data_IF_041323003599
#
_entry.id   IF_041323003599
#
_cell.length_a   1.000
_cell.length_b   1.000
_cell.length_c   1.000
_cell.angle_alpha   90.00
_cell.angle_beta   90.00
_cell.angle_gamma   90.00
#
_symmetry.space_group_name_H-M   'P 1'
#
loop_
_entity.id
_entity.type
_entity.pdbx_description
1 polymer ?
#
# COMPACT_ATOMS: atom_id res chain seq x y z
N UNK A 1 5.13 -3.72 -31.89
CA UNK A 1 4.96 -2.98 -30.59
C UNK A 1 4.84 -4.60 -29.67
N UNK A 2 5.87 -4.65 -28.91
CA UNK A 2 5.52 -5.64 -27.57
C UNK A 2 4.52 -6.03 -27.14
N UNK A 3 3.14 -6.97 -27.05
CA UNK A 3 2.43 -7.24 -26.71
C UNK A 3 2.32 -6.48 -25.32
N UNK A 4 1.40 -5.35 -25.60
CA UNK A 4 0.80 -4.61 -24.49
C UNK A 4 1.64 -3.94 -23.63
N UNK A 5 2.72 -3.67 -23.56
CA UNK A 5 3.99 -2.80 -23.31
C UNK A 5 4.06 -1.31 -24.05
N UNK A 6 3.84 -0.81 -23.27
CA UNK A 6 3.73 0.84 -23.59
C UNK A 6 5.36 1.63 -23.59
N UNK A 7 5.97 1.70 -22.73
CA UNK A 7 7.20 2.17 -21.67
C UNK A 7 7.99 1.43 -21.10
N UNK A 8 9.22 1.06 -21.07
CA UNK A 8 10.13 0.75 -20.26
C UNK A 8 11.46 1.13 -19.42
N UNK A 9 11.64 1.88 -18.67
CA UNK A 9 12.62 2.94 -18.06
C UNK A 9 13.28 2.53 -16.86
N UNK A 10 14.07 2.92 -16.49
CA UNK A 10 14.83 2.57 -15.38
C UNK A 10 15.16 4.08 -14.43
N UNK A 11 14.62 3.73 -13.37
CA UNK A 11 14.42 5.07 -12.20
C UNK A 11 16.28 4.72 -11.21
N UNK A 12 16.52 6.08 -11.40
CA UNK A 12 17.65 6.60 -10.91
C UNK A 12 17.12 7.13 -9.62
N UNK A 13 17.08 6.86 -8.52
CA UNK A 13 16.82 6.91 -7.31
C UNK A 13 18.19 7.32 -6.29
N UNK A 14 18.85 8.47 -5.89
CA UNK A 14 19.60 9.05 -4.92
C UNK A 14 19.60 7.94 -3.67
N UNK A 15 18.47 7.39 -3.16
CA UNK A 15 18.61 5.93 -2.21
C UNK A 15 19.39 5.33 -2.79
N UNK A 16 19.31 4.63 -4.11
CA UNK A 16 19.83 3.38 -4.34
C UNK A 16 21.28 3.33 -5.25
N UNK A 17 21.83 4.55 -5.21
CA UNK A 17 23.08 5.14 -5.62
C UNK A 17 23.72 5.25 -4.05
N UNK A 18 23.15 5.53 -3.27
CA UNK A 18 23.72 5.71 -1.39
C UNK A 18 23.49 4.91 -1.11
N UNK A 19 23.25 3.26 -1.03
CA UNK A 19 22.85 2.17 -0.32
C UNK A 19 23.31 1.22 -0.98
N UNK A 20 23.70 1.53 -3.02
CA UNK A 20 24.68 0.68 -3.54
C UNK A 20 23.56 -0.75 -4.20
N UNK A 21 22.37 -0.13 -3.96
CA UNK A 21 21.14 -1.15 -4.40
C UNK A 21 20.99 -0.86 -6.05
N UNK A 22 20.22 -2.42 -6.40
CA UNK A 22 20.29 -2.12 -7.63
C UNK A 22 18.53 -1.27 -8.01
N UNK A 23 19.08 -0.73 -9.28
CA UNK A 23 18.19 0.31 -9.66
C UNK A 23 16.64 -0.51 -10.15
N UNK A 24 15.66 0.70 -9.76
CA UNK A 24 14.15 0.24 -10.25
C UNK A 24 13.44 0.44 -11.41
N UNK A 25 13.18 -0.67 -11.92
CA UNK A 25 12.67 -0.65 -13.39
C UNK A 25 11.38 -0.81 -13.51
N UNK A 26 10.71 0.69 -14.12
CA UNK A 26 9.38 0.83 -14.07
C UNK A 26 9.12 0.85 -15.66
N UNK A 27 7.50 -0.34 -15.70
CA UNK A 27 6.91 -0.69 -16.75
C UNK A 27 5.36 -0.07 -16.84
N UNK A 28 5.22 0.48 -17.93
CA UNK A 28 4.05 1.50 -18.46
C UNK A 28 3.37 0.34 -19.14
N UNK A 29 1.81 -0.53 -19.02
CA UNK A 29 1.74 -1.30 -19.91
C UNK A 29 0.34 -0.86 -20.64
N UNK A 30 -0.12 -0.74 -21.51
CA UNK A 30 -1.07 -0.05 -22.87
C UNK A 30 -2.73 -0.73 -22.05
N UNK A 31 -2.25 -2.00 -21.12
CA UNK A 31 -3.79 -2.22 -20.68
C UNK A 31 -3.81 -1.99 -19.10
N UNK A 32 -4.63 -2.16 -18.18
CA UNK A 32 -4.53 -1.99 -16.81
C UNK A 32 -4.52 -3.39 -16.29
N UNK A 33 -5.24 -4.18 -17.49
CA UNK A 33 -5.97 -6.10 -17.29
C UNK A 33 -4.21 -6.58 -16.99
N UNK A 34 -3.24 -6.39 -17.73
CA UNK A 34 -2.04 -7.28 -17.86
C UNK A 34 -1.43 -6.90 -16.55
N UNK A 35 -1.22 -5.47 -16.13
CA UNK A 35 -1.06 -5.06 -15.07
C UNK A 35 -1.54 -5.71 -13.86
N UNK A 36 -2.70 -5.86 -13.39
CA UNK A 36 -3.89 -6.61 -12.96
C UNK A 36 -3.27 -7.78 -12.48
N UNK A 37 -3.27 -8.71 -13.18
CA UNK A 37 -2.91 -10.24 -13.71
C UNK A 37 -1.78 -10.67 -13.34
N UNK A 38 -0.74 -9.78 -13.98
CA UNK A 38 0.54 -9.85 -13.07
C UNK A 38 0.76 -9.71 -11.98
N UNK A 39 0.13 -9.00 -10.98
CA UNK A 39 -0.13 -8.52 -9.35
C UNK A 39 -0.93 -9.75 -9.03
N UNK A 40 -1.42 -10.27 -9.48
CA UNK A 40 -2.19 -11.29 -8.95
C UNK A 40 -1.27 -12.69 -9.07
N UNK A 41 -0.66 -12.89 -10.03
CA UNK A 41 0.21 -14.30 -10.91
C UNK A 41 1.52 -14.30 -9.38
N UNK A 42 1.98 -13.17 -9.27
CA UNK A 42 3.36 -12.82 -8.07
C UNK A 42 2.57 -13.07 -6.82
N UNK A 43 1.64 -13.13 -6.37
CA UNK A 43 1.29 -13.49 -5.09
C UNK A 43 1.17 -14.95 -4.80
N UNK A 44 0.71 -15.94 -5.60
CA UNK A 44 1.24 -16.71 -5.67
C UNK A 44 2.40 -17.54 -5.77
N UNK A 45 3.06 -17.01 -6.73
CA UNK A 45 4.34 -17.72 -7.44
C UNK A 45 4.95 -16.50 -7.50
N UNK A 46 6.36 -16.44 -6.21
CA UNK A 46 7.17 -15.25 -6.55
C UNK A 46 8.09 -15.65 -7.64
N UNK A 47 8.12 -13.99 -8.86
CA UNK A 47 9.00 -14.33 -9.61
C UNK A 47 10.65 -14.41 -8.98
N UNK A 48 11.29 -15.64 -10.23
CA UNK A 48 12.08 -15.57 -10.04
C UNK A 48 13.20 -15.34 -11.33
N UNK A 49 14.02 -14.61 -11.63
CA UNK A 49 15.05 -14.63 -13.05
C UNK A 49 16.22 -14.55 -11.65
N UNK A 50 17.54 -15.56 -12.93
CA UNK A 50 18.44 -16.01 -12.65
C UNK A 50 18.63 -16.47 -11.40
N UNK A 51 18.12 -17.13 -10.71
CA UNK A 51 17.94 -17.84 -9.44
C UNK A 51 17.71 -16.96 -8.44
N UNK A 52 17.36 -15.46 -8.78
CA UNK A 52 17.04 -14.29 -7.81
C UNK A 52 15.42 -13.92 -8.11
N UNK A 53 15.33 -14.00 -6.33
CA UNK A 53 13.93 -13.56 -6.39
C UNK A 53 13.47 -11.97 -6.52
N UNK A 54 12.72 -11.50 -7.54
CA UNK A 54 12.03 -10.23 -7.82
C UNK A 54 11.19 -9.50 -6.99
N UNK A 55 11.16 -8.42 -6.28
CA UNK A 55 9.78 -8.53 -5.84
C UNK A 55 8.95 -7.00 -6.97
N UNK A 56 7.99 -6.80 -7.33
CA UNK A 56 7.75 -6.78 -7.99
C UNK A 56 6.26 -5.75 -7.12
N UNK A 57 6.58 -4.36 -7.60
CA UNK A 57 5.70 -3.61 -6.55
C UNK A 57 4.60 -2.40 -7.66
N UNK A 58 3.51 -2.32 -6.90
CA UNK A 58 2.37 -1.18 -7.61
C UNK A 58 2.88 0.37 -7.70
N UNK A 59 3.46 0.61 -8.72
CA UNK A 59 4.16 2.48 -8.57
C UNK A 59 2.97 3.36 -7.71
N UNK A 60 2.80 3.90 -7.23
CA UNK A 60 2.08 4.99 -6.22
C UNK A 60 2.66 6.31 -6.62
N UNK A 61 1.71 7.16 -7.24
CA UNK A 61 2.21 8.59 -7.46
C UNK A 61 2.88 9.33 -5.84
N UNK A 62 3.49 9.88 -5.78
CA UNK A 62 4.11 10.70 -4.96
C UNK A 62 3.12 11.26 -4.12
N UNK A 63 2.54 12.10 -4.70
CA UNK A 63 1.18 13.05 -4.20
C UNK A 63 0.46 11.87 -3.70
N UNK A 64 -0.01 10.91 -3.48
CA UNK A 64 -0.81 10.24 -3.14
C UNK A 64 0.11 9.32 -1.76
N UNK A 65 1.17 9.48 -2.26
CA UNK A 65 2.25 8.70 -1.13
C UNK A 65 2.16 9.83 -0.16
N UNK A 66 2.44 10.80 -0.39
CA UNK A 66 2.43 11.95 1.02
C UNK A 66 0.72 12.22 1.40
N UNK A 67 -0.27 11.99 0.88
CA UNK A 67 -1.58 12.26 1.44
C UNK A 67 -1.62 10.94 2.19
N UNK A 68 -1.22 9.80 2.21
CA UNK A 68 -1.16 8.33 2.66
C UNK A 68 -0.72 8.62 4.24
N UNK A 69 1.03 9.42 4.04
CA UNK A 69 1.67 9.58 5.47
C UNK A 69 0.63 10.23 6.72
N UNK A 70 -0.69 11.15 6.25
CA UNK A 70 -1.54 11.61 7.06
C UNK A 70 -2.77 10.57 8.13
N UNK A 71 -2.38 9.17 7.02
CA UNK A 71 -2.86 7.89 8.03
C UNK A 71 -2.09 7.49 8.86
N UNK A 72 -1.10 7.60 8.59
CA UNK A 72 -0.05 6.28 9.34
C UNK A 72 -0.24 6.44 10.88
N UNK A 73 -1.13 7.16 11.57
CA UNK A 73 -1.52 7.00 13.08
C UNK A 73 -2.41 5.59 13.04
N UNK A 74 -3.29 5.90 12.27
CA UNK A 74 -4.24 4.81 12.14
C UNK A 74 -4.01 3.13 11.80
N UNK A 75 -2.73 3.65 10.75
CA UNK A 75 -2.36 2.13 9.97
C UNK A 75 -1.33 1.29 10.93
N UNK A 76 -0.83 2.14 11.98
CA UNK A 76 0.16 1.49 13.09
C UNK A 76 -0.68 0.59 13.71
N UNK A 77 -2.09 1.04 13.94
CA UNK A 77 -3.06 0.38 15.01
C UNK A 77 -3.73 -0.65 14.47
N UNK A 78 -4.03 -0.55 13.15
CA UNK A 78 -4.69 -1.81 12.26
C UNK A 78 -3.60 -2.79 12.30
N UNK A 79 -2.67 -2.08 11.81
CA UNK A 79 -1.80 -3.61 11.90
C UNK A 79 -1.38 -4.11 12.90
N UNK A 80 -1.42 -3.75 14.03
CA UNK A 80 -0.88 -4.06 15.82
C UNK A 80 -2.31 -4.96 15.95
N UNK A 81 -3.48 -4.74 15.29
CA UNK A 81 -5.19 -5.41 15.99
C UNK A 81 -5.29 -6.37 14.49
N UNK A 82 -4.16 -6.56 13.70
CA UNK A 82 -4.49 -7.44 12.66
C UNK A 82 -5.86 -7.30 11.56
N UNK A 83 -5.75 -5.85 11.85
CA UNK A 83 -7.41 -5.58 10.81
C UNK A 83 -7.11 -5.41 9.59
N UNK A 84 -7.69 -6.07 8.50
CA UNK A 84 -7.53 -5.47 7.00
C UNK A 84 -8.70 -4.28 6.59
N UNK A 85 -6.99 -3.59 6.04
CA UNK A 85 -7.63 -2.00 5.59
C UNK A 85 -7.27 -2.57 4.24
N UNK A 86 -8.29 -1.27 3.37
CA UNK A 86 -7.78 -1.10 1.97
C UNK A 86 -7.57 0.38 1.64
N UNK A 87 -6.18 0.84 0.77
CA UNK A 87 -6.36 2.13 0.93
C UNK A 87 -7.29 1.83 -0.58
N UNK A 88 -8.93 3.45 -0.44
CA UNK A 88 -8.92 4.18 -1.60
C UNK A 88 -7.52 4.96 -2.08
N UNK A 89 -8.11 5.06 -3.52
CA UNK A 89 -6.93 6.36 -4.47
C UNK A 89 -8.09 7.01 -5.13
N UNK A 90 -8.06 8.57 -4.88
CA UNK A 90 -6.59 9.50 -4.64
C UNK A 90 -6.47 8.99 -3.21
N UNK A 91 -7.43 9.31 -2.37
CA UNK A 91 -7.40 9.78 -0.71
C UNK A 91 -8.10 8.64 -0.24
N UNK A 92 -8.18 8.59 1.21
CA UNK A 92 -8.81 7.43 2.42
C UNK A 92 -8.42 6.14 2.70
N UNK A 93 -8.94 5.15 3.57
CA UNK A 93 -9.15 4.17 3.77
C UNK A 93 -10.29 3.41 3.98
N UNK A 94 -10.50 2.32 3.61
CA UNK A 94 -11.41 1.01 3.73
C UNK A 94 -10.83 -0.14 4.82
N UNK A 95 -11.74 0.52 6.21
CA UNK A 95 -11.18 -0.62 6.67
C UNK A 95 -12.67 -1.59 7.49
N UNK A 96 -12.15 -2.56 7.76
CA UNK A 96 -13.16 -3.98 8.15
C UNK A 96 -13.03 -4.24 9.50
N UNK A 97 -14.16 -3.50 10.22
CA UNK A 97 -13.53 -3.84 11.68
C UNK A 97 -15.02 -4.44 12.28
N UNK A 98 -15.11 -5.07 13.36
CA UNK A 98 -16.50 -5.79 13.70
C UNK A 98 -17.57 -6.28 12.42
N UNK A 99 -16.75 -6.92 11.25
CA UNK A 99 -17.70 -7.11 9.94
C UNK A 99 -18.18 -6.12 9.45
N UNK A 100 -18.41 -4.57 9.79
CA UNK A 100 -18.80 -3.31 9.30
C UNK A 100 -17.77 -3.12 8.39
N UNK A 101 -17.91 -2.80 7.11
CA UNK A 101 -17.09 -1.82 6.52
C UNK A 101 -17.04 -0.67 6.66
N UNK A 102 -15.70 0.41 6.96
CA UNK A 102 -15.82 1.88 7.40
C UNK A 102 -15.12 2.64 6.44
N UNK A 103 -15.70 3.52 5.86
CA UNK A 103 -15.42 4.28 4.57
C UNK A 103 -14.54 5.67 5.21
N UNK A 104 -13.45 5.61 5.26
CA UNK A 104 -12.78 7.06 5.94
C UNK A 104 -11.82 7.65 4.83
N UNK A 105 -13.07 8.80 4.14
CA UNK A 105 -12.85 9.65 2.84
C UNK A 105 -11.91 10.69 3.48
N UNK A 106 -11.59 11.75 4.55
CA UNK A 106 -10.70 11.94 5.18
C UNK A 106 -9.92 11.91 6.37
N UNK A 107 -8.53 12.85 6.68
CA UNK A 107 -8.27 12.49 7.85
C UNK A 107 -9.35 12.89 9.46
N UNK A 108 -9.95 13.43 9.14
CA UNK A 108 -11.20 13.92 9.92
C UNK A 108 -11.65 12.65 10.70
N UNK A 109 -12.49 12.05 9.52
CA UNK A 109 -12.73 10.61 9.77
C UNK A 109 -12.48 9.85 10.41
N UNK A 110 -10.91 9.43 9.74
CA UNK A 110 -9.99 8.33 10.55
C UNK A 110 -9.48 8.79 11.55
N UNK A 111 -10.24 10.22 12.23
CA UNK A 111 -9.61 10.64 13.62
C UNK A 111 -10.65 10.19 14.10
N UNK A 112 -11.84 10.51 14.01
CA UNK A 112 -13.11 10.29 14.83
C UNK A 112 -13.41 8.69 14.76
N UNK A 113 -13.25 7.87 13.78
CA UNK A 113 -12.74 6.17 13.96
C UNK A 113 -11.71 6.09 15.18
N UNK A 114 -10.43 6.46 15.04
CA UNK A 114 -9.76 6.17 16.16
C UNK A 114 -10.35 6.13 17.56
N UNK A 115 -10.96 7.82 17.51
CA UNK A 115 -11.54 8.32 18.84
C UNK A 115 -12.59 6.93 19.86
N UNK A 116 -13.80 6.84 18.72
CA UNK A 116 -14.77 5.72 18.77
C UNK A 116 -14.21 4.37 19.25
N UNK A 117 -13.22 3.98 18.54
CA UNK A 117 -12.81 2.27 18.53
C UNK A 117 -11.73 2.03 19.41
N UNK A 118 -10.48 2.84 19.00
CA UNK A 118 -9.80 2.73 20.32
C UNK A 118 -9.36 3.24 21.82
N UNK A 119 -9.50 4.79 21.47
CA UNK A 119 -9.63 5.39 22.53
C UNK A 119 -10.14 4.97 23.97
N UNK A 120 -11.63 4.55 23.74
CA UNK A 120 -12.07 3.62 24.84
C UNK A 120 -11.57 2.64 25.27
N UNK A 121 -10.34 1.85 25.10
CA UNK A 121 -9.96 0.58 25.58
C UNK A 121 -8.21 0.61 25.69
N UNK A 122 -8.01 1.71 25.77
CA UNK A 122 -7.07 2.13 26.93
C UNK A 122 -6.92 2.74 28.00
N UNK A 123 -8.26 2.97 28.33
CA UNK A 123 -9.06 2.92 29.81
C UNK A 123 -8.70 1.59 31.00
N UNK A 124 -9.60 0.57 30.00
CA UNK A 124 -9.38 -0.57 30.56
C UNK A 124 -8.34 -1.36 30.59
N UNK A 125 -7.45 -0.95 29.92
CA UNK A 125 -6.08 -1.95 29.89
C UNK A 125 -5.23 -1.30 31.27
N UNK A 126 -5.03 0.00 31.83
CA UNK A 126 -4.81 0.07 33.15
C UNK A 126 -5.51 -0.23 34.73
N UNK A 127 -6.56 -1.09 34.22
CA UNK A 127 -7.21 -1.53 35.77
C UNK A 127 -7.45 -2.70 35.66
N UNK A 128 -6.28 -3.58 35.13
CA UNK A 128 -6.02 -5.02 35.32
C UNK A 128 -4.71 -5.17 35.56
#
# INVERSE_FOLDING_TARGET
MMDGIDEIFRVYTRYAMRNKLPKEVHVRFTKNAIKTEILQRIRDDPLKYKGKTITVLKQIPRRVRDLRKGYQFLIKILIKKGVNYRWLIPEGLMVTWQEQRHRLDSIEKAEQFYEEYFRGKEEDRRRE
#
